data_IF_088074558553
#
_entry.id   IF_088074558553
#
_cell.length_a   1.000
_cell.length_b   1.000
_cell.length_c   1.000
_cell.angle_alpha   90.00
_cell.angle_beta   90.00
_cell.angle_gamma   90.00
#
_symmetry.space_group_name_H-M   'P 1'
#
loop_
_entity.id
_entity.type
_entity.pdbx_description
1 polymer ?
#
# COMPACT_ATOMS: atom_id res chain seq x y z
N UNK A 1 51.69 39.77 7.28
CA UNK A 1 52.21 40.88 6.36
C UNK A 1 52.29 41.91 7.93
N UNK A 2 53.92 41.74 7.76
CA UNK A 2 54.77 42.79 9.19
C UNK A 2 54.52 44.01 9.04
N UNK A 3 54.86 44.77 10.09
CA UNK A 3 54.87 46.40 10.11
C UNK A 3 56.27 46.78 9.88
N UNK A 4 57.00 48.02 9.17
CA UNK A 4 58.14 48.24 9.22
C UNK A 4 58.18 49.27 10.67
N UNK A 5 58.91 48.68 11.12
CA UNK A 5 59.86 49.88 12.42
C UNK A 5 61.43 50.19 11.74
N UNK A 6 61.99 51.41 11.62
CA UNK A 6 63.28 51.88 11.83
C UNK A 6 62.99 53.53 11.84
N UNK A 7 63.76 54.19 12.86
CA UNK A 7 64.47 54.79 13.52
C UNK A 7 65.01 55.62 12.42
N UNK A 8 64.66 57.10 13.00
CA UNK A 8 65.66 57.97 13.75
C UNK A 8 66.85 58.42 13.03
N UNK A 9 66.90 59.89 12.50
CA UNK A 9 67.88 60.85 12.14
C UNK A 9 67.94 61.52 12.89
N UNK A 10 69.39 61.73 13.42
CA UNK A 10 69.54 63.04 14.11
C UNK A 10 69.30 64.71 13.86
N UNK A 11 68.76 65.39 15.00
CA UNK A 11 69.53 66.08 15.70
C UNK A 11 70.83 67.24 15.42
N UNK A 12 70.44 68.30 15.33
CA UNK A 12 71.23 69.52 15.77
C UNK A 12 71.37 70.19 14.41
N UNK A 13 71.39 71.59 14.54
CA UNK A 13 71.83 72.94 13.80
C UNK A 13 71.63 73.67 15.08
N UNK A 14 72.10 74.37 15.97
CA UNK A 14 72.23 75.52 16.48
C UNK A 14 71.97 76.96 16.14
N UNK A 15 71.16 77.97 16.75
CA UNK A 15 71.70 79.27 16.88
C UNK A 15 71.78 80.04 15.07
N UNK A 16 71.03 81.01 15.31
CA UNK A 16 71.12 82.45 14.67
C UNK A 16 69.90 83.36 15.72
N UNK A 17 70.38 83.80 16.39
CA UNK A 17 70.01 84.90 17.02
C UNK A 17 70.11 86.00 16.03
N UNK A 18 68.87 86.58 15.43
CA UNK A 18 69.49 88.06 15.03
C UNK A 18 68.19 88.89 15.63
N UNK A 19 68.18 89.72 15.77
CA UNK A 19 67.40 90.76 16.94
C UNK A 19 67.51 91.88 16.11
N UNK A 20 66.06 92.36 15.87
CA UNK A 20 65.37 93.49 15.03
C UNK A 20 64.30 93.75 15.75
N UNK A 21 64.13 94.56 16.45
CA UNK A 21 62.92 94.98 17.48
C UNK A 21 61.99 96.17 16.60
N UNK A 22 61.47 96.25 16.32
CA UNK A 22 60.32 97.16 16.29
C UNK A 22 58.49 96.71 15.52
N UNK A 23 57.60 97.31 16.54
CA UNK A 23 56.89 97.42 17.34
C UNK A 23 55.78 96.20 17.63
N UNK A 24 56.32 96.33 19.03
CA UNK A 24 55.41 94.95 19.82
C UNK A 24 54.13 94.57 20.02
N UNK A 25 53.43 95.69 19.90
CA UNK A 25 52.36 95.88 20.78
C UNK A 25 51.22 95.07 19.73
N UNK A 26 51.06 95.25 18.28
CA UNK A 26 49.30 95.74 17.39
C UNK A 26 50.30 94.16 16.47
N UNK A 27 51.04 93.74 15.96
CA UNK A 27 51.78 92.75 15.16
C UNK A 27 51.14 90.97 16.25
N UNK A 28 51.62 91.19 17.43
CA UNK A 28 51.49 90.06 18.32
C UNK A 28 49.43 89.99 18.56
N UNK A 29 48.95 90.86 18.73
CA UNK A 29 47.29 91.13 18.96
C UNK A 29 47.17 90.64 17.52
N UNK A 30 47.47 90.91 16.67
CA UNK A 30 46.82 89.84 15.04
C UNK A 30 47.46 88.18 15.10
N UNK A 31 48.36 88.15 15.56
CA UNK A 31 49.20 86.46 15.47
C UNK A 31 48.29 86.13 16.23
N UNK A 32 47.73 86.24 17.51
CA UNK A 32 46.98 85.62 18.61
C UNK A 32 45.22 85.66 17.92
N UNK A 33 44.85 86.63 17.19
CA UNK A 33 43.53 86.64 16.53
C UNK A 33 43.31 85.82 15.54
N UNK A 34 44.83 85.71 14.82
CA UNK A 34 44.68 84.58 13.56
C UNK A 34 44.93 82.76 14.10
N UNK A 35 45.88 82.98 14.90
CA UNK A 35 46.07 82.00 16.30
C UNK A 35 44.89 81.17 16.42
N UNK A 36 44.13 82.33 17.08
CA UNK A 36 42.24 81.70 17.83
C UNK A 36 41.56 81.52 16.77
N UNK A 37 41.50 82.23 15.76
CA UNK A 37 40.48 81.96 14.19
C UNK A 37 41.13 80.14 13.57
N UNK A 38 42.22 79.91 13.74
CA UNK A 38 42.85 79.19 13.29
C UNK A 38 43.06 77.78 13.77
N UNK A 39 42.79 77.43 14.91
CA UNK A 39 42.40 76.94 16.25
C UNK A 39 41.04 76.72 16.32
N UNK A 40 40.11 77.57 16.04
CA UNK A 40 38.68 77.41 16.04
C UNK A 40 38.00 76.55 14.68
N UNK A 41 38.84 77.15 13.39
CA UNK A 41 38.43 76.51 12.29
C UNK A 41 38.71 75.15 12.07
N UNK A 42 40.30 75.13 12.36
CA UNK A 42 40.51 73.48 12.27
C UNK A 42 39.54 72.69 13.64
N UNK A 43 38.95 73.13 14.86
CA UNK A 43 38.45 72.23 15.40
C UNK A 43 37.26 72.12 14.99
N UNK A 44 36.20 73.28 14.04
CA UNK A 44 35.43 73.03 13.33
C UNK A 44 35.10 72.18 12.91
N UNK A 45 36.74 72.02 11.49
CA UNK A 45 37.10 71.26 10.45
C UNK A 45 37.27 69.79 10.96
N UNK A 46 37.43 69.47 12.09
CA UNK A 46 37.52 68.31 12.83
C UNK A 46 36.12 67.43 13.15
N UNK A 47 35.48 68.62 13.61
CA UNK A 47 34.13 67.86 13.84
C UNK A 47 33.18 67.72 12.39
N UNK A 48 33.52 68.35 11.67
CA UNK A 48 32.89 67.94 10.19
C UNK A 48 33.41 66.60 9.66
N UNK A 49 34.71 66.26 10.00
CA UNK A 49 35.24 65.28 9.28
C UNK A 49 34.82 64.04 9.72
N UNK A 50 34.04 64.08 11.27
CA UNK A 50 33.96 63.38 11.95
C UNK A 50 32.52 62.78 11.63
N UNK A 51 31.72 64.15 11.50
CA UNK A 51 30.48 64.13 11.02
C UNK A 51 30.20 63.33 9.60
N UNK A 52 30.97 63.65 8.65
CA UNK A 52 31.02 63.18 7.66
C UNK A 52 31.75 61.19 7.89
N UNK A 53 32.42 60.86 8.70
CA UNK A 53 32.64 59.93 9.23
C UNK A 53 31.26 58.80 8.97
N UNK A 54 30.80 59.70 10.18
CA UNK A 54 29.51 59.21 10.35
C UNK A 54 28.50 58.70 10.00
N UNK A 55 28.51 59.66 9.22
CA UNK A 55 27.27 59.17 8.02
C UNK A 55 28.14 57.89 6.55
N UNK A 56 29.49 58.50 6.40
CA UNK A 56 30.24 57.39 5.16
C UNK A 56 29.65 56.22 5.98
N UNK A 57 30.12 55.52 6.91
CA UNK A 57 29.79 54.55 7.78
C UNK A 57 28.25 54.47 7.94
N UNK A 58 27.04 55.33 8.23
CA UNK A 58 25.69 54.75 8.01
C UNK A 58 25.76 54.53 6.89
N UNK A 59 26.13 55.05 6.14
CA UNK A 59 25.58 54.66 4.19
C UNK A 59 26.13 53.51 3.95
N UNK A 60 27.61 53.06 4.41
CA UNK A 60 28.05 51.55 4.10
C UNK A 60 27.24 50.89 4.90
N UNK A 61 26.99 50.88 6.18
CA UNK A 61 26.03 49.84 6.48
C UNK A 61 24.78 49.78 5.63
N UNK A 62 23.88 50.80 5.67
CA UNK A 62 22.45 50.70 4.60
C UNK A 62 22.69 50.50 3.56
N UNK A 63 23.96 50.19 2.82
CA UNK A 63 23.78 49.68 1.65
C UNK A 63 24.65 48.38 1.35
N UNK A 64 24.87 47.86 2.34
CA UNK A 64 25.57 46.39 2.81
C UNK A 64 24.01 45.83 3.13
N UNK A 65 23.23 46.43 4.05
CA UNK A 65 22.10 45.56 4.81
C UNK A 65 21.24 45.73 3.37
N UNK A 66 20.98 46.64 2.01
CA UNK A 66 20.03 46.67 1.22
C UNK A 66 20.62 45.26 0.09
N UNK A 67 21.69 45.31 0.30
CA UNK A 67 22.50 44.36 -0.73
C UNK A 67 21.84 43.23 0.03
N UNK A 68 22.13 42.77 0.82
CA UNK A 68 21.42 41.68 1.50
C UNK A 68 20.01 41.39 1.39
N UNK A 69 19.23 42.57 1.80
CA UNK A 69 17.52 42.04 1.40
C UNK A 69 17.74 42.07 -0.27
N UNK A 70 18.49 42.43 -1.00
CA UNK A 70 18.13 42.00 -2.56
C UNK A 70 18.73 40.97 -3.07
N UNK A 71 19.36 40.33 -2.44
CA UNK A 71 19.81 38.57 -2.45
C UNK A 71 18.98 37.54 -2.27
N UNK A 72 18.42 38.48 -1.08
CA UNK A 72 17.18 37.62 -0.26
C UNK A 72 15.88 36.96 -1.53
N UNK A 73 15.80 38.89 -1.64
CA UNK A 73 14.64 38.60 -2.68
C UNK A 73 14.41 37.94 -3.75
N UNK A 74 16.28 38.49 -4.76
CA UNK A 74 16.46 37.49 -5.56
C UNK A 74 16.25 36.19 -5.19
N UNK A 75 16.85 35.38 -4.42
CA UNK A 75 16.41 33.72 -4.37
C UNK A 75 15.40 33.30 -3.93
N UNK A 76 14.31 34.29 -3.12
CA UNK A 76 13.06 33.68 -3.01
C UNK A 76 12.36 33.85 -4.33
N UNK A 77 12.56 34.66 -5.29
CA UNK A 77 11.88 35.11 -6.40
C UNK A 77 12.37 34.06 -7.64
N UNK A 78 13.64 33.68 -7.43
CA UNK A 78 14.02 32.42 -8.30
C UNK A 78 13.45 30.89 -7.89
N UNK A 79 13.14 30.84 -6.40
CA UNK A 79 12.59 29.79 -5.75
C UNK A 79 11.63 29.57 -5.78
N UNK A 80 10.47 30.71 -5.74
CA UNK A 80 9.12 30.79 -6.56
C UNK A 80 8.87 30.34 -7.81
N UNK A 81 9.81 31.26 -8.91
CA UNK A 81 9.78 30.48 -10.04
C UNK A 81 9.84 29.22 -10.29
N UNK A 82 10.75 28.65 -9.47
CA UNK A 82 10.86 26.91 -9.81
C UNK A 82 9.61 26.27 -9.27
N UNK A 83 8.87 26.95 -7.91
CA UNK A 83 8.32 26.15 -7.42
C UNK A 83 6.95 26.10 -8.30
N UNK A 84 6.61 27.50 -8.86
CA UNK A 84 5.69 27.82 -10.06
C UNK A 84 5.63 26.53 -11.18
N UNK A 85 6.74 26.78 -11.73
CA UNK A 85 7.13 25.56 -12.78
C UNK A 85 6.84 23.96 -12.50
N UNK A 86 6.97 23.90 -11.23
CA UNK A 86 6.85 22.64 -10.59
C UNK A 86 5.37 22.03 -10.63
N UNK A 87 5.30 23.28 -9.84
CA UNK A 87 3.46 23.03 -9.68
C UNK A 87 2.24 22.86 -10.90
N UNK A 88 2.80 23.59 -11.86
CA UNK A 88 2.64 23.64 -13.09
C UNK A 88 2.51 22.66 -14.03
N UNK A 89 3.84 21.99 -13.86
CA UNK A 89 3.81 20.25 -14.69
C UNK A 89 2.98 19.46 -13.92
N UNK A 90 3.11 19.48 -12.43
CA UNK A 90 2.37 18.46 -12.00
C UNK A 90 1.28 18.50 -12.32
N UNK A 91 0.69 19.61 -12.57
CA UNK A 91 -0.67 19.84 -12.89
C UNK A 91 -0.83 19.82 -14.12
N UNK A 92 0.06 19.50 -15.09
CA UNK A 92 -0.40 19.71 -16.57
C UNK A 92 -0.17 17.54 -16.88
N UNK A 93 0.62 16.99 -16.13
CA UNK A 93 1.47 15.63 -16.55
C UNK A 93 0.96 14.77 -15.38
N UNK A 94 1.26 14.83 -14.35
CA UNK A 94 0.96 14.26 -13.33
C UNK A 94 -0.04 13.75 -12.67
N UNK A 95 -1.17 14.79 -12.59
CA UNK A 95 -2.49 14.95 -12.47
C UNK A 95 -3.39 14.59 -13.50
N UNK A 96 -2.95 14.34 -14.70
CA UNK A 96 -3.56 13.19 -16.24
C UNK A 96 -3.18 12.20 -15.56
N UNK A 97 -2.09 11.93 -15.32
CA UNK A 97 -1.21 10.42 -15.70
C UNK A 97 -2.06 9.74 -14.41
N UNK A 98 -2.47 10.39 -13.57
CA UNK A 98 -3.00 9.68 -12.19
C UNK A 98 -4.50 9.34 -12.51
N UNK A 99 -5.29 10.08 -13.02
CA UNK A 99 -6.88 10.07 -13.37
C UNK A 99 -6.40 9.13 -14.50
N UNK A 100 -5.74 8.82 -15.48
CA UNK A 100 -5.61 8.03 -16.39
C UNK A 100 -5.54 6.71 -15.45
N UNK A 101 -5.00 6.29 -15.01
CA UNK A 101 -4.58 5.22 -13.86
C UNK A 101 -5.08 4.71 -13.24
N UNK A 102 -5.82 5.94 -12.68
CA UNK A 102 -7.85 5.64 -11.68
C UNK A 102 -8.30 4.89 -12.58
N UNK A 103 -8.66 5.35 -13.67
CA UNK A 103 -9.77 4.91 -14.72
C UNK A 103 -9.37 3.85 -15.31
N UNK A 104 -8.21 3.39 -15.64
CA UNK A 104 -7.97 1.84 -16.10
C UNK A 104 -8.83 0.94 -14.70
N UNK A 105 -7.66 1.19 -13.46
CA UNK A 105 -7.93 0.28 -12.20
C UNK A 105 -9.78 0.24 -11.78
N UNK A 106 -10.31 1.24 -11.68
CA UNK A 106 -11.65 1.13 -11.58
C UNK A 106 -12.68 0.21 -13.04
N UNK A 107 -11.90 0.35 -14.37
CA UNK A 107 -12.31 -0.46 -15.16
C UNK A 107 -12.09 -2.40 -14.82
N UNK A 108 -10.89 -2.27 -14.56
CA UNK A 108 -10.42 -3.37 -14.18
C UNK A 108 -11.37 -4.34 -12.93
N UNK A 109 -11.63 -3.17 -12.05
CA UNK A 109 -12.31 -3.70 -11.04
C UNK A 109 -13.78 -3.97 -11.37
N UNK A 110 -14.48 -3.01 -12.21
CA UNK A 110 -15.57 -3.12 -12.52
C UNK A 110 -16.26 -4.46 -13.66
N UNK A 111 -14.67 -4.81 -14.15
CA UNK A 111 -15.23 -6.33 -15.14
C UNK A 111 -14.28 -7.47 -13.88
N UNK A 112 -13.91 -7.01 -13.35
CA UNK A 112 -14.12 -8.30 -12.13
C UNK A 112 -14.88 -8.29 -11.36
N UNK A 113 -15.90 -7.26 -10.89
CA UNK A 113 -16.74 -7.39 -10.35
C UNK A 113 -18.45 -8.08 -11.67
N UNK A 114 -18.04 -8.18 -12.89
CA UNK A 114 -18.66 -9.07 -13.42
C UNK A 114 -18.82 -10.44 -13.70
N UNK A 115 -17.20 -10.60 -13.38
CA UNK A 115 -16.60 -12.17 -13.87
C UNK A 115 -16.69 -13.00 -12.50
N UNK A 116 -16.50 -12.07 -11.18
CA UNK A 116 -17.00 -13.56 -10.28
C UNK A 116 -18.07 -13.79 -9.87
N UNK A 117 -19.22 -13.30 -10.01
CA UNK A 117 -20.43 -13.72 -9.92
C UNK A 117 -20.70 -15.54 -11.20
N UNK A 118 -20.26 -15.06 -12.23
CA UNK A 118 -20.10 -15.74 -12.96
C UNK A 118 -18.86 -17.17 -12.52
N UNK A 119 -17.67 -16.80 -11.94
CA UNK A 119 -16.83 -17.52 -11.65
C UNK A 119 -17.55 -18.69 -10.78
N UNK A 120 -18.30 -18.13 -9.41
CA UNK A 120 -19.32 -18.28 -8.53
C UNK A 120 -20.37 -19.20 -8.89
N UNK A 121 -21.04 -19.11 -9.91
CA UNK A 121 -21.93 -20.03 -10.31
C UNK A 121 -21.79 -21.07 -10.82
N UNK A 122 -20.06 -21.47 -11.73
CA UNK A 122 -19.54 -22.50 -11.82
C UNK A 122 -18.98 -23.37 -11.06
N UNK A 123 -18.53 -22.52 -10.34
CA UNK A 123 -18.18 -23.48 -9.07
C UNK A 123 -19.08 -24.22 -8.27
N UNK A 124 -20.42 -23.37 -7.44
CA UNK A 124 -21.40 -23.97 -7.46
C UNK A 124 -21.97 -25.25 -8.20
N UNK A 125 -21.68 -25.24 -9.26
CA UNK A 125 -22.33 -25.64 -10.38
C UNK A 125 -21.48 -27.59 -10.21
N UNK A 126 -20.23 -26.99 -10.40
CA UNK A 126 -19.07 -28.12 -10.31
C UNK A 126 -19.33 -29.30 -8.62
N UNK A 127 -19.13 -28.37 -8.03
CA UNK A 127 -19.45 -28.89 -6.63
C UNK A 127 -20.90 -29.72 -6.39
N UNK A 128 -22.09 -29.09 -7.05
CA UNK A 128 -23.16 -30.34 -7.21
C UNK A 128 -22.98 -30.98 -8.08
N UNK A 129 -22.10 -31.11 -9.17
CA UNK A 129 -22.10 -32.50 -9.58
C UNK A 129 -21.12 -33.50 -8.96
N UNK A 130 -20.32 -32.61 -8.37
CA UNK A 130 -19.55 -33.65 -7.35
C UNK A 130 -19.99 -34.03 -6.37
N UNK A 131 -20.85 -33.50 -5.94
CA UNK A 131 -21.79 -34.05 -4.53
C UNK A 131 -22.55 -35.08 -5.51
N UNK A 132 -23.16 -34.94 -6.68
CA UNK A 132 -24.11 -36.33 -6.71
C UNK A 132 -23.53 -37.27 -7.08
N UNK A 133 -22.03 -37.11 -7.95
CA UNK A 133 -21.25 -38.26 -8.49
C UNK A 133 -20.71 -38.82 -6.85
N UNK A 134 -20.80 -38.05 -5.68
CA UNK A 134 -20.17 -38.97 -4.73
C UNK A 134 -21.34 -39.70 -3.71
N UNK A 135 -22.38 -39.27 -4.11
CA UNK A 135 -23.25 -40.16 -3.46
C UNK A 135 -23.95 -41.11 -4.46
N UNK A 136 -23.70 -41.37 -5.78
CA UNK A 136 -23.74 -42.30 -6.48
C UNK A 136 -22.76 -43.50 -6.18
N UNK A 137 -21.62 -42.96 -6.14
CA UNK A 137 -20.65 -43.66 -5.68
C UNK A 137 -20.51 -44.26 -4.27
N UNK A 138 -21.22 -43.79 -3.14
CA UNK A 138 -21.95 -44.49 -2.14
C UNK A 138 -22.81 -45.40 -2.21
N UNK A 139 -23.99 -44.99 -3.14
CA UNK A 139 -24.93 -45.90 -2.97
C UNK A 139 -24.21 -47.08 -3.61
N UNK A 140 -23.11 -47.01 -4.27
CA UNK A 140 -23.01 -48.08 -5.65
C UNK A 140 -21.91 -49.05 -4.33
N UNK A 141 -21.22 -48.68 -3.36
CA UNK A 141 -20.25 -49.06 -2.57
C UNK A 141 -21.46 -50.19 -1.34
N UNK A 142 -22.46 -49.29 -1.10
CA UNK A 142 -23.67 -50.32 -0.56
C UNK A 142 -24.21 -51.18 -0.95
N UNK A 143 -24.21 -51.43 -2.55
CA UNK A 143 -25.02 -52.16 -3.20
C UNK A 143 -24.15 -53.37 -3.56
N UNK A 144 -22.80 -52.97 -3.61
CA UNK A 144 -21.42 -53.97 -3.80
C UNK A 144 -21.59 -55.01 -3.00
N UNK A 145 -21.42 -54.09 -1.12
CA UNK A 145 -21.19 -54.68 -0.11
C UNK A 145 -22.36 -55.33 -0.02
N UNK A 146 -23.93 -54.84 -0.31
CA UNK A 146 -24.84 -55.80 0.18
C UNK A 146 -24.84 -56.90 -0.96
N UNK A 147 -24.50 -57.42 -2.00
CA UNK A 147 -24.20 -58.04 -2.88
C UNK A 147 -23.35 -59.11 -1.99
N UNK A 148 -22.21 -58.55 -1.69
CA UNK A 148 -21.05 -59.84 -1.08
C UNK A 148 -21.48 -60.34 0.05
N UNK A 149 -22.51 -59.96 0.55
CA UNK A 149 -22.96 -60.68 2.12
C UNK A 149 -23.18 -61.82 1.68
N UNK A 150 -22.75 -62.85 2.87
CA UNK A 150 -23.57 -64.25 2.22
C UNK A 150 -24.69 -64.37 2.63
N UNK A 151 -25.41 -65.40 1.25
CA UNK A 151 -26.50 -65.66 1.17
C UNK A 151 -27.60 -65.51 2.50
N UNK A 152 -27.34 -66.39 3.64
CA UNK A 152 -27.69 -66.75 4.59
C UNK A 152 -28.13 -65.60 5.47
N UNK A 153 -26.94 -64.53 5.30
CA UNK A 153 -27.39 -62.81 5.93
C UNK A 153 -27.93 -61.93 5.61
N UNK A 154 -28.18 -62.37 3.56
CA UNK A 154 -29.14 -61.94 3.29
C UNK A 154 -30.76 -62.14 3.45
N UNK A 155 -30.90 -63.64 3.38
CA UNK A 155 -31.99 -63.94 3.68
C UNK A 155 -33.07 -63.59 5.14
N UNK A 156 -31.87 -63.87 5.70
CA UNK A 156 -32.36 -63.44 7.56
C UNK A 156 -32.56 -61.88 7.17
N UNK A 157 -31.99 -61.17 6.78
CA UNK A 157 -32.40 -59.28 6.73
C UNK A 157 -33.63 -59.22 6.15
N UNK A 158 -34.15 -60.10 5.05
CA UNK A 158 -34.96 -60.05 4.37
C UNK A 158 -36.46 -60.34 4.86
N UNK A 159 -36.31 -61.43 5.68
CA UNK A 159 -37.59 -61.67 6.49
C UNK A 159 -37.87 -60.90 7.94
N UNK A 160 -36.25 -60.79 8.53
CA UNK A 160 -36.66 -59.82 9.70
C UNK A 160 -36.31 -58.76 9.70
N UNK A 161 -36.20 -57.46 8.06
CA UNK A 161 -36.25 -56.04 8.21
C UNK A 161 -37.49 -55.52 7.87
N UNK A 162 -38.81 -56.28 7.84
CA UNK A 162 -40.20 -56.29 7.09
C UNK A 162 -40.38 -54.17 7.45
N UNK A 163 -39.82 -53.29 7.65
CA UNK A 163 -40.17 -51.54 7.90
C UNK A 163 -38.87 -51.03 7.02
N UNK A 164 -38.64 -51.02 5.24
CA UNK A 164 -39.37 -50.44 4.63
C UNK A 164 -38.86 -50.63 3.11
N UNK A 165 -39.73 -52.28 2.72
CA UNK A 165 -40.01 -52.15 1.25
C UNK A 165 -40.54 -51.17 0.27
N UNK A 166 -39.69 -50.28 -0.04
CA UNK A 166 -40.20 -49.47 -1.81
C UNK A 166 -39.46 -50.14 -3.07
N UNK A 167 -39.27 -51.74 -2.91
CA UNK A 167 -39.29 -52.79 -3.62
C UNK A 167 -40.88 -53.79 -4.48
N UNK A 168 -40.73 -53.69 -4.69
CA UNK A 168 -42.73 -54.55 -5.57
C UNK A 168 -43.94 -53.56 -5.44
N UNK A 169 -43.74 -52.35 -6.22
CA UNK A 169 -44.62 -51.42 -6.70
C UNK A 169 -44.68 -52.38 -8.27
N UNK A 170 -45.63 -53.57 -8.13
CA UNK A 170 -45.85 -54.22 -9.65
C UNK A 170 -47.34 -54.56 -9.49
N UNK A 171 -48.00 -53.22 -9.98
CA UNK A 171 -49.49 -53.52 -10.28
C UNK A 171 -49.63 -54.22 -11.51
N UNK A 172 -49.89 -55.72 -11.36
CA UNK A 172 -50.29 -56.86 -12.31
C UNK A 172 -49.58 -57.39 -12.25
N UNK A 173 -49.37 -58.71 -11.77
CA UNK A 173 -49.15 -60.17 -12.43
C UNK A 173 -49.65 -61.39 -11.37
N UNK A 174 -50.85 -61.68 -11.91
CA UNK A 174 -51.13 -62.74 -11.49
C UNK A 174 -50.84 -64.19 -11.58
N UNK A 175 -49.64 -64.78 -10.61
CA UNK A 175 -49.12 -65.92 -10.10
C UNK A 175 -49.46 -66.59 -8.64
N UNK A 176 -50.58 -67.34 -9.51
CA UNK A 176 -50.09 -69.27 -8.05
C UNK A 176 -49.20 -69.12 -7.09
N UNK A 177 -49.43 -70.22 -6.45
CA UNK A 177 -49.08 -70.62 -5.29
C UNK A 177 -48.07 -71.39 -4.98
N UNK A 178 -46.60 -70.60 -4.82
CA UNK A 178 -45.14 -71.55 -4.89
C UNK A 178 -45.17 -71.61 -3.48
N UNK A 179 -45.51 -70.77 -2.87
CA UNK A 179 -45.22 -71.05 -1.43
C UNK A 179 -45.77 -72.05 -0.25
N UNK A 180 -46.61 -73.19 -1.20
CA UNK A 180 -47.09 -74.28 -0.03
C UNK A 180 -46.39 -75.61 0.02
N UNK A 181 -45.44 -75.01 -1.10
CA UNK A 181 -44.65 -76.81 -1.83
C UNK A 181 -43.14 -76.41 -0.70
N UNK A 182 -42.85 -75.75 -0.68
CA UNK A 182 -41.72 -75.89 -0.09
C UNK A 182 -41.71 -75.85 1.75
N UNK A 183 -42.85 -75.77 2.28
CA UNK A 183 -43.13 -76.20 3.50
C UNK A 183 -43.26 -77.91 3.49
N UNK A 184 -44.07 -78.27 2.98
CA UNK A 184 -43.86 -79.63 2.73
C UNK A 184 -43.28 -80.31 3.00
N UNK A 185 -42.07 -80.06 2.02
CA UNK A 185 -40.72 -81.07 1.97
C UNK A 185 -40.14 -81.30 3.55
N UNK A 186 -40.18 -80.35 4.05
CA UNK A 186 -39.69 -80.08 5.47
C UNK A 186 -40.21 -80.48 6.52
N UNK A 187 -41.19 -81.44 6.22
CA UNK A 187 -41.96 -82.15 7.80
C UNK A 187 -42.40 -83.62 7.27
N UNK A 188 -41.77 -83.90 5.73
CA UNK A 188 -41.93 -85.43 5.72
C UNK A 188 -41.03 -86.20 5.23
N UNK A 189 -40.01 -86.65 5.95
CA UNK A 189 -38.65 -87.13 5.21
C UNK A 189 -37.02 -87.73 6.10
N UNK A 190 -37.80 -87.70 7.71
CA UNK A 190 -36.36 -88.69 8.10
C UNK A 190 -36.89 -89.77 9.12
N UNK A 191 -37.84 -91.20 8.46
CA UNK A 191 -37.16 -92.36 8.88
C UNK A 191 -37.94 -92.92 7.92
N UNK A 192 -37.08 -94.59 8.01
CA UNK A 192 -37.32 -95.37 7.09
C UNK A 192 -37.32 -95.65 5.06
N UNK A 193 -36.27 -96.30 4.63
CA UNK A 193 -35.79 -96.47 3.24
C UNK A 193 -36.63 -98.09 2.93
N UNK A 194 -37.54 -97.97 2.57
CA UNK A 194 -38.50 -99.14 1.82
C UNK A 194 -39.97 -98.04 1.23
N UNK A 195 -39.88 -97.74 0.33
CA UNK A 195 -41.08 -97.53 -0.32
C UNK A 195 -41.09 -96.99 -1.70
N UNK A 196 -40.25 -96.95 -2.92
CA UNK A 196 -40.41 -96.47 -3.97
C UNK A 196 -40.92 -97.12 -5.17
N UNK A 197 -41.54 -97.98 -4.94
CA UNK A 197 -42.02 -98.29 -6.55
C UNK A 197 -43.50 -98.28 -6.02
N UNK A 198 -44.68 -97.23 -6.15
CA UNK A 198 -45.74 -97.14 -6.77
C UNK A 198 -46.06 -95.47 -6.65
N UNK A 199 -45.65 -94.78 -7.18
CA UNK A 199 -46.62 -93.22 -7.77
C UNK A 199 -46.29 -92.87 -8.90
N UNK A 200 -46.16 -93.11 -9.80
CA UNK A 200 -45.87 -92.98 -11.41
C UNK A 200 -46.58 -93.78 -12.77
N UNK A 201 -48.01 -93.56 -12.12
CA UNK A 201 -49.12 -94.02 -13.11
C UNK A 201 -50.24 -93.16 -12.34
N UNK A 202 -50.60 -92.33 -12.77
CA UNK A 202 -51.83 -91.29 -12.87
C UNK A 202 -51.93 -89.43 -13.76
N UNK A 203 -50.91 -89.63 -14.51
CA UNK A 203 -51.37 -87.99 -14.95
C UNK A 203 -50.79 -87.56 -16.71
N UNK A 204 -51.34 -88.58 -17.01
CA UNK A 204 -51.82 -88.45 -18.67
C UNK A 204 -52.80 -88.59 -18.85
N UNK A 205 -53.93 -87.58 -18.80
CA UNK A 205 -55.05 -87.54 -19.52
C UNK A 205 -55.34 -85.59 -19.55
N UNK A 206 -55.67 -85.25 -19.90
CA UNK A 206 -56.72 -84.46 -20.42
C UNK A 206 -55.99 -82.70 -20.56
N UNK A 207 -56.34 -81.86 -21.76
CA UNK A 207 -56.93 -80.61 -22.08
C UNK A 207 -55.96 -80.01 -21.96
#
# INVERSE_FOLDING_TARGET
MSPPSHLQEQQSIAENEEELALPVSTTAVVDRRLEAALTRMSKRAARYEYQMKELEHKFSESLSNFRAIDSLLQEAFTGLKRNSKRAEHALTVQIPDVNTELEESLHVLKELGQTLPTIQTQVTGIRSVYDSGRRKAQDLVEDLEWMNTEFYERWRRIIFTSTKSRLFSVEGFHALPVYGFLCGMLLVGMDSPHGWISCLSTQARLG
#
